data_IF_151441268639
#
_entry.id   IF_151441268639
#
_cell.length_a   1.000
_cell.length_b   1.000
_cell.length_c   1.000
_cell.angle_alpha   90.00
_cell.angle_beta   90.00
_cell.angle_gamma   90.00
#
_symmetry.space_group_name_H-M   'P 1'
#
loop_
_entity.id
_entity.type
_entity.pdbx_description
1 polymer ?
#
# COMPACT_ATOMS: atom_id res chain seq x y z
N UNK A 1 43.21 -34.44 -29.07
CA UNK A 1 42.90 -34.43 -27.28
C UNK A 1 41.34 -33.57 -27.07
N UNK A 2 41.22 -32.48 -27.35
CA UNK A 2 39.88 -31.46 -27.18
C UNK A 2 39.07 -31.89 -27.70
N UNK A 3 38.84 -32.68 -28.47
CA UNK A 3 37.63 -33.20 -29.87
C UNK A 3 36.94 -34.15 -29.09
N UNK A 4 38.10 -35.19 -28.07
CA UNK A 4 37.67 -36.19 -27.57
C UNK A 4 37.03 -35.95 -26.67
N UNK A 5 37.46 -35.09 -25.83
CA UNK A 5 36.93 -34.50 -24.61
C UNK A 5 35.44 -33.63 -24.64
N UNK A 6 35.48 -33.24 -25.74
CA UNK A 6 33.95 -32.83 -25.98
C UNK A 6 32.84 -33.95 -26.72
N UNK A 7 33.54 -34.77 -26.99
CA UNK A 7 32.51 -35.97 -27.43
C UNK A 7 31.73 -36.58 -26.13
N UNK A 8 33.09 -37.02 -25.34
CA UNK A 8 32.66 -37.32 -23.83
C UNK A 8 31.81 -36.52 -22.87
N UNK A 9 32.14 -35.15 -23.54
CA UNK A 9 30.82 -34.12 -22.29
C UNK A 9 29.53 -34.44 -22.73
N UNK A 10 29.63 -34.63 -24.54
CA UNK A 10 28.14 -34.53 -24.82
C UNK A 10 27.61 -35.96 -24.67
N UNK A 11 28.17 -36.81 -24.60
CA UNK A 11 27.44 -38.34 -24.28
C UNK A 11 26.78 -38.18 -22.82
N UNK A 12 27.58 -37.85 -22.08
CA UNK A 12 27.61 -38.12 -21.08
C UNK A 12 25.72 -36.83 -20.72
N UNK A 13 25.56 -35.83 -20.99
CA UNK A 13 24.82 -35.09 -21.45
C UNK A 13 23.20 -35.61 -21.77
N UNK A 14 23.48 -36.31 -22.71
CA UNK A 14 22.35 -37.63 -23.61
C UNK A 14 22.27 -38.85 -22.59
N UNK A 15 22.73 -38.74 -21.61
CA UNK A 15 22.32 -40.17 -20.64
C UNK A 15 21.45 -39.24 -19.89
N UNK A 16 20.84 -38.24 -19.27
CA UNK A 16 20.00 -37.78 -18.23
C UNK A 16 18.73 -37.68 -18.98
N UNK A 17 18.62 -37.93 -20.19
CA UNK A 17 16.82 -38.14 -20.56
C UNK A 17 16.58 -39.17 -20.11
N UNK A 18 16.81 -40.35 -19.51
CA UNK A 18 15.91 -41.65 -18.96
C UNK A 18 14.90 -41.04 -18.32
N UNK A 19 14.13 -41.84 -19.07
CA UNK A 19 12.50 -41.90 -18.70
C UNK A 19 11.80 -41.42 -17.30
N UNK A 20 11.34 -40.52 -17.60
CA UNK A 20 10.76 -40.36 -16.00
C UNK A 20 9.88 -41.41 -16.02
N UNK A 21 9.64 -41.83 -14.54
CA UNK A 21 8.46 -43.16 -14.37
C UNK A 21 7.20 -43.00 -14.62
N UNK A 22 6.90 -43.04 -15.50
CA UNK A 22 4.98 -42.96 -15.80
C UNK A 22 4.38 -42.66 -14.52
N UNK A 23 4.08 -41.93 -14.13
CA UNK A 23 3.21 -42.10 -12.70
C UNK A 23 2.44 -41.91 -12.83
N UNK A 24 1.27 -43.07 -12.86
CA UNK A 24 -0.23 -42.80 -12.83
C UNK A 24 -0.78 -42.57 -11.37
N UNK A 25 -1.37 -41.21 -11.57
CA UNK A 25 -1.77 -40.62 -10.34
C UNK A 25 -2.89 -40.82 -10.37
N UNK A 26 -3.75 -41.73 -9.01
CA UNK A 26 -4.82 -41.68 -8.76
C UNK A 26 -5.94 -40.26 -9.21
N UNK A 27 -7.08 -40.31 -8.94
CA UNK A 27 -8.02 -39.28 -8.34
C UNK A 27 -8.03 -38.81 -7.84
N UNK A 28 -7.99 -39.80 -6.25
CA UNK A 28 -7.69 -39.43 -4.87
C UNK A 28 -6.74 -38.92 -4.56
N UNK A 29 -5.06 -38.79 -5.07
CA UNK A 29 -4.40 -38.24 -5.11
C UNK A 29 -3.93 -37.29 -5.82
N UNK A 30 -4.86 -36.99 -7.21
CA UNK A 30 -4.55 -35.66 -7.61
C UNK A 30 -5.32 -34.55 -7.04
N UNK A 31 -6.67 -34.93 -6.45
CA UNK A 31 -7.74 -34.26 -5.38
C UNK A 31 -6.70 -33.70 -4.42
N UNK A 32 -6.03 -34.45 -3.58
CA UNK A 32 -5.71 -34.17 -2.78
C UNK A 32 -4.28 -32.85 -2.94
N UNK A 33 -3.75 -33.38 -3.73
CA UNK A 33 -2.50 -32.35 -4.41
C UNK A 33 -2.97 -31.21 -4.51
N UNK A 34 -4.01 -31.28 -5.49
CA UNK A 34 -4.92 -30.07 -5.98
C UNK A 34 -5.75 -29.28 -4.60
N UNK A 35 -5.77 -29.77 -3.36
CA UNK A 35 -6.12 -29.01 -2.33
C UNK A 35 -5.37 -28.74 -1.19
N UNK A 36 -4.47 -29.43 -1.60
CA UNK A 36 -3.28 -28.49 -0.47
C UNK A 36 -2.26 -27.35 -1.50
N UNK A 37 -1.90 -27.99 -2.72
CA UNK A 37 -0.95 -26.98 -3.43
C UNK A 37 -1.76 -26.14 -3.98
N UNK A 38 -2.83 -26.29 -4.12
CA UNK A 38 -3.30 -24.92 -4.92
C UNK A 38 -3.26 -23.09 -4.53
N UNK A 39 -2.52 -22.65 -5.56
CA UNK A 39 -2.36 -21.10 -5.07
C UNK A 39 -4.31 -20.52 -4.73
N UNK A 40 -4.80 -21.07 -5.34
CA UNK A 40 -6.36 -20.29 -5.07
C UNK A 40 -6.97 -20.63 -3.74
N UNK A 41 -6.74 -22.03 -3.12
CA UNK A 41 -6.62 -22.41 -1.59
C UNK A 41 -6.05 -21.47 -0.94
N UNK A 42 -5.14 -21.16 -0.86
CA UNK A 42 -3.74 -20.62 -0.36
C UNK A 42 -4.43 -19.10 -0.25
N UNK A 43 -5.13 -18.25 -0.92
CA UNK A 43 -5.46 -16.89 -1.16
C UNK A 43 -6.88 -17.07 -0.44
N UNK A 44 -7.55 -17.62 -0.87
CA UNK A 44 -8.78 -17.79 0.26
C UNK A 44 -8.75 -18.23 1.42
N UNK A 45 -7.68 -18.98 2.15
CA UNK A 45 -7.38 -18.76 3.54
C UNK A 45 -6.55 -17.43 4.09
N UNK A 46 -6.36 -16.58 3.11
CA UNK A 46 -5.48 -15.55 3.28
C UNK A 46 -6.57 -14.25 3.46
N UNK A 47 -7.83 -14.05 2.59
CA UNK A 47 -8.70 -13.54 2.50
C UNK A 47 -9.19 -13.84 4.02
N UNK A 48 -9.99 -15.25 4.17
CA UNK A 48 -10.32 -15.12 5.62
C UNK A 48 -9.86 -14.89 6.81
N UNK A 49 -8.35 -14.85 6.74
CA UNK A 49 -7.74 -13.99 8.00
C UNK A 49 -8.03 -12.93 7.57
N UNK A 50 -7.57 -11.91 6.29
CA UNK A 50 -7.84 -10.50 6.11
C UNK A 50 -9.36 -10.23 6.91
N UNK A 51 -10.34 -10.87 6.46
CA UNK A 51 -11.53 -10.57 7.28
C UNK A 51 -11.79 -10.47 8.45
N UNK A 52 -11.54 -11.40 9.69
CA UNK A 52 -11.10 -11.23 10.65
C UNK A 52 -9.77 -10.29 11.29
N UNK A 53 -9.10 -10.03 10.57
CA UNK A 53 -8.16 -8.73 11.20
C UNK A 53 -9.04 -7.23 11.17
N UNK A 54 -9.62 -7.23 9.74
CA UNK A 54 -11.00 -6.46 9.83
C UNK A 54 -11.72 -6.06 10.71
N UNK A 55 -12.22 -6.93 11.29
CA UNK A 55 -13.46 -7.18 11.92
C UNK A 55 -12.65 -6.54 13.36
N UNK A 56 -11.43 -7.09 13.59
CA UNK A 56 -10.77 -6.31 14.57
C UNK A 56 -10.27 -5.11 14.84
N UNK A 57 -10.17 -4.45 13.30
CA UNK A 57 -9.99 -3.36 13.19
C UNK A 57 -10.85 -2.19 13.13
N UNK A 58 -12.12 -2.86 13.01
CA UNK A 58 -13.57 -2.26 12.72
C UNK A 58 -14.18 -2.08 14.00
N UNK A 59 -13.66 -2.94 15.39
CA UNK A 59 -13.75 -2.96 16.88
C UNK A 59 -12.80 -2.03 17.02
N UNK A 60 -11.88 -1.66 16.69
CA UNK A 60 -11.12 -0.26 17.01
C UNK A 60 -11.30 0.94 16.60
N UNK A 61 -12.56 0.75 16.17
CA UNK A 61 -13.16 2.62 16.17
C UNK A 61 -13.75 2.69 17.15
N UNK A 62 -13.94 2.01 18.14
CA UNK A 62 -14.67 2.53 19.83
C UNK A 62 -13.39 2.99 20.35
N UNK A 63 -12.31 3.17 19.90
CA UNK A 63 -11.10 3.27 20.62
C UNK A 63 -10.89 4.86 20.77
N UNK A 64 -9.58 5.41 21.64
CA UNK A 64 -9.67 7.28 21.28
C UNK A 64 -8.38 6.89 19.97
N UNK A 65 -8.53 7.77 18.82
CA UNK A 65 -7.11 7.73 18.12
C UNK A 65 -6.28 9.05 18.59
N UNK A 66 -4.89 8.36 18.55
CA UNK A 66 -3.73 9.27 19.19
C UNK A 66 -3.13 9.73 17.98
N UNK A 67 -3.07 10.50 17.15
CA UNK A 67 -2.55 11.63 16.31
C UNK A 67 -1.00 12.31 16.76
N UNK A 68 -0.09 12.03 16.41
CA UNK A 68 1.27 13.32 16.08
C UNK A 68 1.20 13.71 14.82
N UNK A 69 1.48 15.22 14.60
CA UNK A 69 1.42 15.97 13.68
C UNK A 69 2.45 16.99 13.72
N UNK A 70 3.78 16.69 12.36
CA UNK A 70 4.60 17.73 12.48
C UNK A 70 4.67 18.74 10.95
N UNK A 71 4.89 19.80 11.01
CA UNK A 71 5.23 20.34 10.12
C UNK A 71 6.70 21.03 10.15
N UNK A 72 7.35 21.12 9.09
CA UNK A 72 8.61 21.96 9.38
C UNK A 72 8.24 23.13 8.34
N UNK A 73 8.16 24.53 7.89
CA UNK A 73 8.92 25.19 6.87
C UNK A 73 9.72 26.23 6.90
N UNK A 74 10.54 26.33 5.82
CA UNK A 74 11.60 26.99 6.25
C UNK A 74 11.48 27.97 4.61
N UNK A 75 11.82 29.36 4.67
CA UNK A 75 11.52 30.12 3.89
C UNK A 75 12.79 30.78 3.30
N UNK A 76 12.72 31.38 2.14
CA UNK A 76 13.48 31.89 1.57
C UNK A 76 14.13 33.90 2.15
N UNK A 77 13.39 34.37 3.13
CA UNK A 77 13.59 35.20 3.69
C UNK A 77 12.66 35.39 4.87
N UNK A 78 12.77 35.72 5.83
CA UNK A 78 12.19 36.36 7.18
C UNK A 78 11.24 37.29 6.76
N UNK A 79 10.03 36.98 7.14
CA UNK A 79 9.07 37.90 7.13
C UNK A 79 8.36 39.36 8.35
N UNK A 80 9.26 40.47 7.17
CA UNK A 80 8.94 41.70 8.34
C UNK A 80 8.43 42.54 7.66
N UNK A 81 7.53 43.67 8.79
CA UNK A 81 6.59 44.55 8.09
C UNK A 81 7.97 45.52 8.13
N UNK A 82 8.18 46.49 7.00
CA UNK A 82 8.94 47.72 6.81
C UNK A 82 7.88 48.75 7.34
N UNK A 83 7.71 49.35 7.90
CA UNK A 83 7.42 50.37 8.53
C UNK A 83 8.48 52.10 8.23
N UNK A 84 9.31 51.71 7.79
CA UNK A 84 10.37 52.97 7.43
C UNK A 84 9.79 53.84 6.09
N UNK A 85 8.71 53.39 5.58
CA UNK A 85 8.08 54.23 4.74
C UNK A 85 7.20 55.09 5.35
N UNK A 86 7.01 54.91 6.45
CA UNK A 86 6.08 55.83 7.53
C UNK A 86 7.11 56.76 8.18
N UNK A 87 8.34 57.20 8.17
CA UNK A 87 9.31 57.95 8.99
C UNK A 87 8.91 59.42 7.89
N UNK A 88 9.07 59.26 6.69
CA UNK A 88 8.71 60.66 5.85
C UNK A 88 7.83 61.55 6.36
N UNK A 89 6.33 60.89 6.17
CA UNK A 89 5.05 61.60 6.77
C UNK A 89 5.16 61.80 8.63
N UNK A 90 5.91 61.24 9.46
CA UNK A 90 6.12 61.29 10.66
C UNK A 90 6.94 62.34 10.94
N UNK A 91 8.28 61.89 10.09
CA UNK A 91 9.37 62.86 10.29
C UNK A 91 8.72 64.28 9.81
N UNK A 92 7.90 64.78 8.82
CA UNK A 92 7.26 66.06 8.39
C UNK A 92 6.46 66.49 9.58
N UNK A 93 5.38 65.52 10.41
CA UNK A 93 4.60 65.99 11.58
C UNK A 93 5.79 66.65 12.27
N UNK A 94 6.62 66.09 12.82
CA UNK A 94 7.56 66.21 13.79
C UNK A 94 8.00 67.43 13.77
N UNK A 95 8.46 67.97 12.14
CA UNK A 95 9.23 68.94 11.91
C UNK A 95 8.70 70.13 11.85
N UNK A 96 7.04 70.36 11.74
CA UNK A 96 6.52 71.33 11.49
C UNK A 96 6.10 71.45 12.89
N UNK A 97 5.77 70.78 13.85
CA UNK A 97 5.67 71.11 15.53
C UNK A 97 6.88 71.06 16.12
N UNK A 98 7.85 71.67 15.56
CA UNK A 98 9.35 71.98 15.50
C UNK A 98 9.23 73.44 16.87
N UNK A 99 8.25 74.14 16.64
CA UNK A 99 8.52 75.58 17.28
C UNK A 99 7.84 75.21 18.94
N UNK A 100 6.92 74.50 19.12
CA UNK A 100 6.17 73.88 20.28
C UNK A 100 6.48 72.79 21.17
N UNK A 101 7.79 71.77 20.28
CA UNK A 101 7.96 70.72 20.93
C UNK A 101 9.51 70.99 21.94
N UNK A 102 9.13 70.93 23.20
CA UNK A 102 10.49 71.09 23.74
C UNK A 102 12.17 70.64 23.54
N UNK A 103 12.79 71.00 23.67
CA UNK A 103 14.25 70.49 22.48
C UNK A 103 14.66 68.56 23.01
N UNK A 104 14.75 68.75 23.91
CA UNK A 104 14.73 67.31 24.87
C UNK A 104 13.95 66.10 24.09
N UNK A 105 12.44 66.50 23.39
CA UNK A 105 11.49 65.55 23.12
C UNK A 105 12.23 65.25 21.57
N UNK A 106 12.32 66.61 20.78
CA UNK A 106 12.60 66.42 19.47
C UNK A 106 14.19 66.13 19.34
N UNK A 107 15.25 65.95 20.11
CA UNK A 107 16.14 65.31 19.75
C UNK A 107 15.56 63.19 20.46
N UNK A 108 14.83 63.26 21.02
CA UNK A 108 14.68 61.64 21.14
C UNK A 108 13.97 61.38 20.03
N UNK A 109 12.45 61.65 19.76
CA UNK A 109 11.91 62.06 18.17
C UNK A 109 12.81 61.26 17.08
N UNK A 110 14.02 62.60 16.65
CA UNK A 110 15.05 62.23 16.17
C UNK A 110 15.80 61.15 15.80
N UNK A 111 15.82 60.12 17.35
CA UNK A 111 16.86 59.37 17.43
C UNK A 111 15.91 58.00 17.06
N UNK A 112 15.08 58.41 17.30
CA UNK A 112 13.64 57.13 16.87
C UNK A 112 13.69 56.75 15.39
N UNK A 113 13.54 58.03 14.47
CA UNK A 113 13.66 58.31 13.49
C UNK A 113 14.39 57.67 12.90
N UNK A 114 15.91 57.41 13.29
CA UNK A 114 17.10 57.07 12.60
C UNK A 114 17.16 55.61 12.91
N UNK A 115 16.25 55.21 13.57
CA UNK A 115 16.25 53.50 13.89
C UNK A 115 15.81 52.79 12.60
N UNK A 116 15.71 51.50 12.32
CA UNK A 116 15.33 50.43 12.01
C UNK A 116 13.78 50.45 11.78
N UNK A 117 12.69 50.68 11.38
CA UNK A 117 11.36 50.39 11.67
C UNK A 117 11.28 49.02 11.22
N UNK A 118 11.66 48.30 11.04
CA UNK A 118 11.04 46.55 10.58
C UNK A 118 10.51 45.84 11.80
N UNK A 119 9.51 45.43 11.74
CA UNK A 119 9.06 44.44 13.19
C UNK A 119 9.43 42.71 12.39
N UNK A 120 10.41 42.21 12.96
CA UNK A 120 9.74 40.81 12.18
C UNK A 120 8.72 40.25 12.78
N UNK A 121 8.07 39.56 11.55
CA UNK A 121 6.63 39.05 12.33
C UNK A 121 6.93 37.38 12.54
N UNK A 122 7.73 36.85 11.41
CA UNK A 122 7.92 35.28 11.59
C UNK A 122 9.77 35.06 10.70
N UNK A 123 10.17 34.47 11.72
CA UNK A 123 11.67 33.72 11.45
C UNK A 123 11.43 32.90 10.55
N UNK A 124 12.84 32.61 9.61
CA UNK A 124 12.97 31.81 8.32
C UNK A 124 12.74 30.34 8.13
N UNK A 125 12.52 30.20 9.74
CA UNK A 125 12.68 28.61 9.99
C UNK A 125 10.95 28.75 11.11
N UNK A 126 10.11 27.67 10.31
CA UNK A 126 9.06 27.47 10.89
C UNK A 126 8.69 26.31 11.27
N UNK A 127 8.98 25.76 12.58
CA UNK A 127 8.10 24.11 13.06
C UNK A 127 7.45 24.29 14.12
N UNK A 128 6.26 23.29 13.49
CA UNK A 128 5.59 23.14 14.74
C UNK A 128 5.11 21.51 14.76
N UNK A 129 4.64 21.29 16.23
CA UNK A 129 4.52 20.14 16.28
C UNK A 129 2.97 19.91 17.39
N UNK A 130 2.22 19.09 17.07
CA UNK A 130 1.05 18.83 17.70
C UNK A 130 0.37 17.49 17.62
N UNK A 131 -0.10 17.31 19.22
CA UNK A 131 -0.93 16.00 19.42
C UNK A 131 -1.89 16.25 19.03
N UNK A 132 -3.07 15.17 18.74
CA UNK A 132 -4.53 15.17 18.92
C UNK A 132 -4.91 13.89 19.30
N UNK A 133 -5.82 13.86 20.28
CA UNK A 133 -6.86 12.95 20.83
C UNK A 133 -8.17 13.03 20.48
N UNK A 134 -8.63 11.78 19.68
CA UNK A 134 -10.12 12.13 19.39
C UNK A 134 -10.94 10.55 19.87
N UNK A 135 -11.34 11.05 20.72
CA UNK A 135 -13.06 10.00 21.05
C UNK A 135 -13.88 10.17 20.45
N UNK A 136 -14.51 9.06 20.01
CA UNK A 136 -16.15 9.21 19.04
C UNK A 136 -16.93 8.82 20.21
N UNK A 137 -17.60 9.92 20.82
CA UNK A 137 -18.55 9.52 21.59
C UNK A 137 -19.90 9.05 21.29
N UNK A 138 -20.27 9.76 20.02
CA UNK A 138 -21.59 9.31 19.22
C UNK A 138 -21.03 9.36 18.09
N UNK A 139 -21.39 8.67 17.29
CA UNK A 139 -21.28 8.58 15.48
C UNK A 139 -22.63 8.42 15.18
N UNK A 140 -24.06 8.16 15.12
CA UNK A 140 -24.62 7.92 14.79
C UNK A 140 -25.39 6.59 14.07
N UNK A 141 -24.53 5.22 14.36
CA UNK A 141 -24.64 4.14 14.59
C UNK A 141 -23.23 3.99 13.72
N UNK A 142 -22.93 4.39 12.86
CA UNK A 142 -21.82 4.20 11.92
C UNK A 142 -21.00 3.37 12.18
N UNK A 143 -20.70 3.10 13.44
CA UNK A 143 -19.35 2.27 14.39
C UNK A 143 -19.96 1.18 14.24
N UNK A 144 -21.73 1.02 14.54
CA UNK A 144 -21.98 -0.47 14.54
C UNK A 144 -22.50 -1.12 13.80
N UNK A 145 -22.75 -0.11 12.66
CA UNK A 145 -22.76 -0.48 11.51
C UNK A 145 -21.64 -1.24 10.49
N UNK A 146 -20.67 -0.53 10.72
CA UNK A 146 -19.28 -1.29 10.25
C UNK A 146 -18.77 -2.38 11.32
N UNK A 147 -19.10 -2.19 12.20
CA UNK A 147 -18.61 -3.66 13.05
C UNK A 147 -19.77 -4.89 12.16
N UNK A 148 -20.90 -4.29 12.18
CA UNK A 148 -21.86 -5.40 11.61
C UNK A 148 -21.20 -6.10 10.32
N UNK A 149 -21.24 -4.71 9.68
CA UNK A 149 -20.54 -5.19 8.19
C UNK A 149 -19.35 -5.62 8.35
N UNK A 150 -18.60 -5.65 9.06
CA UNK A 150 -17.00 -6.51 9.37
C UNK A 150 -17.29 -8.08 9.84
N UNK A 151 -18.48 -8.06 10.61
CA UNK A 151 -18.58 -9.44 10.79
C UNK A 151 -19.26 -10.14 9.85
N UNK A 152 -20.63 -9.63 8.64
CA UNK A 152 -20.69 -10.42 7.60
C UNK A 152 -20.05 -10.67 6.53
N UNK A 153 -18.59 -10.08 6.38
CA UNK A 153 -17.58 -9.79 5.69
C UNK A 153 -17.08 -11.55 5.62
N UNK A 154 -16.72 -11.65 7.44
CA UNK A 154 -15.91 -13.08 8.02
C UNK A 154 -16.76 -14.17 7.07
N UNK A 155 -18.39 -13.99 7.41
CA UNK A 155 -19.22 -15.08 6.90
C UNK A 155 -19.04 -15.37 5.03
N UNK A 156 -18.82 -14.26 4.32
CA UNK A 156 -18.57 -13.89 2.82
C UNK A 156 -17.31 -14.67 2.56
N UNK A 157 -16.40 -14.31 3.22
CA UNK A 157 -15.12 -15.05 2.76
C UNK A 157 -15.15 -16.18 2.68
N UNK A 158 -15.87 -17.28 4.05
CA UNK A 158 -16.25 -18.22 4.32
C UNK A 158 -16.74 -19.04 3.21
N UNK A 159 -17.58 -18.45 2.52
CA UNK A 159 -18.85 -18.98 1.24
C UNK A 159 -18.07 -18.79 0.09
N UNK A 160 -16.63 -17.97 -0.24
CA UNK A 160 -16.24 -17.81 -1.25
C UNK A 160 -15.27 -18.97 -1.68
N UNK A 161 -14.91 -19.35 -0.12
CA UNK A 161 -13.76 -20.25 -0.13
C UNK A 161 -14.39 -21.65 -0.35
N UNK A 162 -15.55 -21.94 0.56
CA UNK A 162 -16.32 -23.40 -0.36
C UNK A 162 -16.37 -22.98 -1.98
N UNK A 163 -16.70 -22.17 -2.26
CA UNK A 163 -17.10 -21.72 -3.75
C UNK A 163 -15.46 -21.96 -4.59
N UNK A 164 -14.57 -21.81 -4.29
CA UNK A 164 -13.59 -21.49 -4.37
C UNK A 164 -12.72 -23.17 -4.55
N UNK A 165 -13.07 -23.86 -3.79
CA UNK A 165 -13.09 -25.26 -3.60
C UNK A 165 -13.62 -26.30 -3.99
N UNK A 166 -15.10 -26.14 -4.32
CA UNK A 166 -16.10 -26.79 -5.65
C UNK A 166 -16.09 -26.59 -6.96
N UNK A 167 -15.09 -25.04 -7.12
CA UNK A 167 -15.16 -25.08 -8.58
C UNK A 167 -13.71 -25.68 -9.17
N UNK A 168 -12.74 -25.83 -8.03
CA UNK A 168 -11.53 -26.44 -8.09
C UNK A 168 -11.44 -28.09 -8.51
N UNK A 169 -12.57 -28.48 -7.49
CA UNK A 169 -12.61 -30.07 -7.99
C UNK A 169 -13.67 -30.25 -9.14
N UNK A 170 -14.24 -29.40 -9.18
CA UNK A 170 -15.17 -29.43 -11.31
C UNK A 170 -13.77 -29.09 -12.06
N UNK A 171 -13.36 -28.68 -12.39
CA UNK A 171 -12.52 -28.24 -13.01
C UNK A 171 -11.36 -29.31 -13.10
N UNK A 172 -10.73 -29.90 -11.91
CA UNK A 172 -9.73 -30.78 -11.73
C UNK A 172 -10.97 -32.56 -12.50
N UNK A 173 -11.74 -32.51 -12.09
CA UNK A 173 -12.68 -33.72 -12.27
C UNK A 173 -12.75 -33.66 -14.21
N UNK A 174 -13.48 -32.20 -14.29
CA UNK A 174 -13.15 -31.78 -16.08
C UNK A 174 -12.37 -32.21 -16.53
N UNK A 175 -10.68 -32.39 -16.05
CA UNK A 175 -9.83 -32.40 -16.87
C UNK A 175 -8.84 -33.69 -16.53
N UNK A 176 -9.62 -34.07 -15.21
CA UNK A 176 -8.86 -35.75 -15.45
C UNK A 176 -9.42 -36.57 -16.22
N UNK A 177 -10.97 -36.63 -16.31
CA UNK A 177 -11.49 -37.40 -17.00
C UNK A 177 -11.30 -36.86 -18.68
N UNK A 178 -11.52 -36.19 -19.19
CA UNK A 178 -11.27 -35.06 -20.38
C UNK A 178 -9.54 -36.05 -20.61
N UNK A 179 -8.78 -35.91 -19.74
CA UNK A 179 -7.27 -36.53 -20.00
C UNK A 179 -7.04 -37.95 -20.26
N UNK A 180 -7.75 -38.95 -19.33
CA UNK A 180 -8.16 -40.32 -19.63
C UNK A 180 -9.23 -40.39 -21.08
N UNK A 181 -9.97 -39.48 -21.77
CA UNK A 181 -10.29 -39.70 -22.52
C UNK A 181 -9.90 -39.97 -24.00
N UNK A 182 -9.27 -38.29 -23.80
CA UNK A 182 -8.10 -37.95 -24.75
C UNK A 182 -6.95 -39.51 -24.65
N UNK A 183 -6.45 -39.83 -23.83
CA UNK A 183 -5.45 -40.98 -24.27
C UNK A 183 -6.33 -42.27 -24.85
N UNK A 184 -7.40 -42.92 -23.68
CA UNK A 184 -8.08 -44.02 -25.05
C UNK A 184 -8.63 -43.53 -26.29
N UNK A 185 -8.77 -42.52 -27.03
CA UNK A 185 -8.66 -42.28 -28.23
C UNK A 185 -7.52 -41.98 -28.47
N UNK A 186 -6.40 -41.62 -28.48
CA UNK A 186 -4.73 -42.01 -29.17
C UNK A 186 -4.83 -43.27 -28.98
N UNK A 187 -5.05 -44.07 -28.11
CA UNK A 187 -4.65 -45.52 -28.19
C UNK A 187 -5.57 -46.19 -29.36
N UNK A 188 -6.88 -45.77 -28.98
CA UNK A 188 -7.96 -46.88 -30.28
C UNK A 188 -7.37 -46.04 -31.72
N UNK A 189 -7.08 -44.98 -32.00
CA UNK A 189 -6.74 -44.54 -32.86
C UNK A 189 -4.73 -45.12 -33.63
N UNK A 190 -4.91 -45.47 -32.56
CA UNK A 190 -2.82 -45.86 -32.66
C UNK A 190 -2.93 -47.52 -33.99
N UNK A 191 -3.46 -48.12 -34.23
CA UNK A 191 -4.00 -49.46 -34.88
C UNK A 191 -4.62 -48.95 -36.04
N UNK A 192 -5.15 -48.04 -36.31
CA UNK A 192 -5.73 -47.87 -37.90
C UNK A 192 -4.26 -47.61 -38.49
N UNK A 193 -3.87 -45.99 -37.95
CA UNK A 193 -2.76 -45.93 -38.68
C UNK A 193 -1.51 -47.24 -39.23
N UNK A 194 -1.35 -48.22 -38.69
CA UNK A 194 -0.83 -49.12 -38.87
C UNK A 194 -1.47 -50.16 -40.16
N UNK A 195 -2.22 -50.14 -40.61
CA UNK A 195 -2.53 -50.46 -41.66
C UNK A 195 -2.69 -50.19 -42.90
N UNK A 196 -2.05 -49.16 -43.46
CA UNK A 196 -2.10 -48.12 -44.15
C UNK A 196 -0.82 -48.09 -45.20
N UNK A 197 0.36 -48.62 -44.46
CA UNK A 197 1.47 -48.35 -44.64
C UNK A 197 2.27 -50.48 -45.23
N UNK A 198 1.15 -51.06 -46.28
CA UNK A 198 1.40 -52.54 -46.46
C UNK A 198 1.14 -52.74 -47.88
#
# INVERSE_FOLDING_TARGET
MKKIVFAALAMSLASSLAAQPKQTLSFDEALNLTLTNNPSIKASTYEQEAAERERKAAYGLRLPKIGVTGAYAYLSEDINIDLNGMKEPVGGLIGGMGGVLPPAVLQQAQALMKQNWALPLQDRSLGTVGGTITVPVYTGGKINAANNAAKIKISETEQKGYQTRNSLVSELTERYYGLSLALQVVEDAAPSCRCESA
#
